data_IF_953765339601
#
_entry.id   IF_953765339601
#
_cell.length_a   1.000
_cell.length_b   1.000
_cell.length_c   1.000
_cell.angle_alpha   90.00
_cell.angle_beta   90.00
_cell.angle_gamma   90.00
#
_symmetry.space_group_name_H-M   'P 1'
#
loop_
_entity.id
_entity.type
_entity.pdbx_description
1 polymer ?
#
# COMPACT_ATOMS: atom_id res chain seq x y z
N UNK A 1 3.52 23.09 18.46
CA UNK A 1 2.86 23.81 17.18
C UNK A 1 3.08 23.60 15.87
N UNK A 2 2.64 22.95 15.15
CA UNK A 2 2.97 22.86 13.61
C UNK A 2 3.30 23.90 13.19
N UNK A 3 4.09 24.02 11.97
CA UNK A 3 4.78 25.81 11.66
C UNK A 3 3.47 25.04 10.32
N UNK A 4 2.47 26.40 10.33
CA UNK A 4 1.50 26.75 9.31
C UNK A 4 2.52 27.54 7.76
N UNK A 5 2.49 26.42 7.05
CA UNK A 5 2.90 26.69 5.99
C UNK A 5 2.01 27.43 4.84
N UNK A 6 1.90 28.71 5.14
CA UNK A 6 0.82 29.18 4.16
C UNK A 6 0.59 29.01 2.51
N UNK A 7 1.30 28.43 2.01
CA UNK A 7 1.32 27.82 1.06
C UNK A 7 0.68 26.33 0.64
N UNK A 8 -0.07 26.02 -0.20
CA UNK A 8 -0.68 24.82 -0.87
C UNK A 8 0.56 23.74 -0.92
N UNK A 9 1.05 23.46 0.02
CA UNK A 9 1.85 22.20 -0.43
C UNK A 9 1.67 21.00 -1.70
N UNK A 10 2.21 20.88 -2.25
CA UNK A 10 1.33 19.98 -3.82
C UNK A 10 1.46 18.72 -3.05
N UNK A 11 0.26 17.97 -2.38
CA UNK A 11 0.60 16.61 -1.98
C UNK A 11 -1.12 15.72 -2.63
N UNK A 12 -0.76 14.57 -2.31
CA UNK A 12 -2.20 14.11 -2.60
C UNK A 12 -2.23 12.43 -1.40
N UNK A 13 -2.95 12.30 -0.72
CA UNK A 13 -3.38 11.45 0.17
C UNK A 13 -3.95 10.00 -0.49
N UNK A 14 -3.39 9.02 -0.54
CA UNK A 14 -4.40 7.91 -0.75
C UNK A 14 -4.57 6.72 0.09
N UNK A 15 -5.11 5.44 0.12
CA UNK A 15 -5.25 4.43 0.95
C UNK A 15 -4.82 3.17 0.45
N UNK A 16 -4.50 1.95 1.27
CA UNK A 16 -4.34 1.00 0.41
C UNK A 16 -5.06 0.23 1.37
N UNK A 17 -5.50 -1.23 1.14
CA UNK A 17 -6.35 -2.06 2.11
C UNK A 17 -6.26 -3.23 1.81
N UNK A 18 -5.60 -4.39 2.67
CA UNK A 18 -5.61 -5.82 2.49
C UNK A 18 -6.05 -6.42 4.15
N UNK A 19 -7.20 -7.81 4.19
CA UNK A 19 -7.68 -7.53 5.14
C UNK A 19 -7.54 -6.81 6.07
N UNK A 20 -7.46 -6.85 7.11
CA UNK A 20 -8.47 -5.89 8.12
C UNK A 20 -6.75 -4.45 8.47
N UNK A 21 -6.44 -4.80 7.53
CA UNK A 21 -4.36 -3.84 7.75
C UNK A 21 -5.17 -2.74 6.65
N UNK A 22 -5.09 -1.14 7.00
CA UNK A 22 -5.71 0.01 6.08
C UNK A 22 -3.74 0.67 6.45
N UNK A 23 -3.42 1.11 5.33
CA UNK A 23 -2.29 1.70 4.85
C UNK A 23 -2.74 2.83 4.15
N UNK A 24 -2.62 4.52 4.55
CA UNK A 24 -2.91 5.85 4.26
C UNK A 24 -1.42 6.37 3.27
N UNK A 25 -0.89 6.36 2.79
CA UNK A 25 0.10 7.30 1.91
C UNK A 25 -0.23 8.53 1.98
N UNK A 26 1.02 9.46 2.00
CA UNK A 26 0.76 10.70 1.74
C UNK A 26 2.23 11.03 0.97
N UNK A 27 1.80 11.78 0.12
CA UNK A 27 2.64 11.85 -1.30
C UNK A 27 2.89 13.30 -1.51
N UNK A 28 4.18 13.57 -1.07
CA UNK A 28 4.41 15.33 -1.57
C UNK A 28 5.86 15.84 -2.41
N UNK A 29 5.91 16.63 -2.72
CA UNK A 29 6.62 16.81 -3.74
C UNK A 29 7.75 17.40 -2.88
N UNK A 30 9.30 16.75 -3.63
CA UNK A 30 10.52 16.61 -2.24
C UNK A 30 11.49 17.35 -3.40
N UNK A 31 12.75 17.82 -2.76
CA UNK A 31 14.06 17.89 -3.46
C UNK A 31 14.92 16.49 -3.79
N UNK A 32 14.85 15.42 -2.76
CA UNK A 32 15.55 14.08 -2.47
C UNK A 32 13.77 13.04 -1.99
N UNK A 33 14.41 11.65 -2.95
CA UNK A 33 13.70 10.63 -2.58
C UNK A 33 13.36 10.54 -1.11
N UNK A 34 12.56 10.10 -0.31
CA UNK A 34 12.16 9.26 0.95
C UNK A 34 10.73 8.86 0.93
N UNK A 35 11.36 7.48 1.46
CA UNK A 35 9.82 6.75 1.24
C UNK A 35 9.76 5.98 3.11
N UNK A 36 9.25 6.68 3.83
CA UNK A 36 8.65 5.98 5.50
C UNK A 36 7.60 5.31 5.37
N UNK A 37 8.00 4.17 6.33
CA UNK A 37 6.39 2.97 6.54
C UNK A 37 6.30 3.33 8.08
N UNK A 38 5.30 4.31 8.74
CA UNK A 38 5.49 4.30 10.43
C UNK A 38 6.61 4.86 10.77
N UNK A 39 6.98 5.91 9.76
CA UNK A 39 7.93 6.91 10.27
C UNK A 39 9.56 6.41 10.08
N UNK A 40 9.48 5.00 9.75
CA UNK A 40 10.74 4.13 9.61
C UNK A 40 11.27 3.83 8.22
N UNK A 41 12.61 4.30 7.57
CA UNK A 41 13.11 4.07 6.20
C UNK A 41 12.32 2.98 5.22
N UNK A 42 12.27 2.64 4.36
CA UNK A 42 11.87 1.73 3.94
C UNK A 42 12.88 0.64 3.66
N UNK A 43 14.07 1.16 3.43
CA UNK A 43 15.73 0.48 4.04
C UNK A 43 15.78 -0.49 5.31
N UNK A 44 15.45 -0.05 6.24
CA UNK A 44 15.12 -0.26 7.49
C UNK A 44 14.34 -1.32 8.19
N UNK A 45 13.01 -1.45 7.54
CA UNK A 45 12.04 -2.47 7.40
C UNK A 45 12.59 -4.07 7.57
N UNK A 46 12.12 -4.53 8.75
CA UNK A 46 12.24 -6.51 8.95
C UNK A 46 10.92 -6.86 9.16
N UNK A 47 10.95 -8.00 7.81
CA UNK A 47 12.05 -9.06 7.78
C UNK A 47 12.22 -8.57 6.00
N UNK A 48 13.25 -9.03 5.66
CA UNK A 48 14.08 -8.58 4.39
C UNK A 48 12.90 -8.82 3.37
N UNK A 49 12.07 -10.00 3.31
CA UNK A 49 10.94 -10.99 2.58
C UNK A 49 9.80 -9.67 2.85
N UNK A 50 9.25 -9.37 3.69
CA UNK A 50 8.29 -8.06 3.33
C UNK A 50 8.81 -6.60 3.24
N UNK A 51 10.39 -6.19 3.25
CA UNK A 51 10.77 -5.22 2.66
C UNK A 51 10.29 -5.52 0.99
N UNK A 52 11.23 -6.52 0.78
CA UNK A 52 11.02 -6.62 -0.95
C UNK A 52 9.80 -6.64 -1.56
N UNK A 53 9.01 -7.41 -0.58
CA UNK A 53 7.45 -7.29 -0.97
C UNK A 53 6.64 -5.39 -1.35
N UNK A 54 7.23 -4.90 -0.34
CA UNK A 54 7.05 -3.36 -0.25
C UNK A 54 7.94 -2.23 -1.63
N UNK A 55 9.23 -3.04 -1.88
CA UNK A 55 10.04 -2.59 -3.03
C UNK A 55 9.67 -2.80 -4.07
N UNK A 56 8.46 -3.78 -4.55
CA UNK A 56 8.16 -4.31 -5.77
C UNK A 56 7.29 -2.81 -6.08
N UNK A 57 6.86 -2.24 -5.58
CA UNK A 57 5.56 -1.08 -6.08
C UNK A 57 7.08 -0.10 -6.59
N UNK A 58 8.06 0.09 -6.08
CA UNK A 58 9.14 1.35 -6.40
C UNK A 58 9.69 0.63 -7.45
N UNK A 59 10.23 -0.70 -7.46
CA UNK A 59 11.10 -0.68 -8.43
C UNK A 59 10.70 -1.41 -10.22
N UNK A 60 9.39 -1.58 -9.91
CA UNK A 60 8.50 -2.08 -11.65
C UNK A 60 8.36 -0.85 -12.35
N UNK A 61 8.40 0.27 -11.36
CA UNK A 61 8.17 1.37 -12.36
C UNK A 61 9.72 2.04 -12.58
N UNK A 62 10.52 2.03 -11.25
CA UNK A 62 11.98 2.53 -12.02
C UNK A 62 12.06 3.67 -10.75
N UNK A 63 13.50 3.73 -10.21
CA UNK A 63 13.57 4.56 -8.92
C UNK A 63 13.45 6.38 -9.56
N UNK A 64 13.61 6.35 -10.51
CA UNK A 64 13.12 7.68 -11.66
C UNK A 64 12.39 8.65 -11.13
N UNK A 65 11.08 8.00 -10.96
CA UNK A 65 9.59 8.54 -11.11
C UNK A 65 9.66 8.71 -9.39
N UNK A 66 10.36 8.23 -8.62
CA UNK A 66 10.41 8.44 -7.08
C UNK A 66 11.33 9.66 -6.76
N UNK A 67 12.19 10.07 -7.97
CA UNK A 67 13.47 10.84 -7.09
C UNK A 67 13.14 12.24 -6.55
N UNK A 68 11.65 13.00 -7.25
CA UNK A 68 11.69 14.10 -6.35
C UNK A 68 10.33 14.07 -5.32
N UNK A 69 9.68 12.78 -5.19
CA UNK A 69 8.69 12.56 -4.04
C UNK A 69 9.31 12.14 -2.38
N UNK A 70 8.09 13.06 -2.03
CA UNK A 70 8.60 12.02 -0.23
C UNK A 70 7.33 11.38 -0.23
N UNK A 71 7.30 10.60 0.49
CA UNK A 71 6.02 9.15 0.59
C UNK A 71 6.04 8.94 2.07
N UNK A 72 5.26 9.70 2.92
CA UNK A 72 4.94 9.01 4.42
C UNK A 72 3.44 7.93 4.13
N UNK A 73 3.94 6.44 4.54
CA UNK A 73 3.09 5.92 5.07
C UNK A 73 2.63 5.44 6.35
N UNK A 74 1.40 5.49 6.86
CA UNK A 74 1.07 5.85 7.84
C UNK A 74 0.02 4.04 8.14
N UNK A 75 0.21 3.03 8.45
CA UNK A 75 -0.33 1.98 8.80
C UNK A 75 -0.94 1.03 10.04
N UNK A 76 -2.22 0.97 9.65
CA UNK A 76 -2.42 0.44 10.96
C UNK A 76 -3.71 -1.27 11.15
N UNK A 77 -3.54 -1.78 11.60
CA UNK A 77 -4.37 -2.89 11.68
C UNK A 77 -3.86 -4.16 10.98
N UNK A 78 -4.62 -5.15 11.38
CA UNK A 78 -4.25 -6.71 10.71
C UNK A 78 -2.61 -7.18 11.51
N UNK A 79 -1.94 -7.73 10.48
CA UNK A 79 -0.80 -8.73 10.72
C UNK A 79 0.20 -7.81 9.65
N UNK A 80 1.93 -8.58 10.16
CA UNK A 80 3.08 -7.84 9.41
C UNK A 80 2.59 -8.24 7.62
N UNK A 81 2.22 -9.47 7.32
CA UNK A 81 2.09 -9.17 5.95
C UNK A 81 0.73 -8.26 5.37
N UNK A 82 0.11 -8.73 5.84
CA UNK A 82 -1.20 -7.99 5.11
C UNK A 82 -0.76 -6.26 5.28
N UNK A 83 0.07 -5.60 6.79
CA UNK A 83 0.57 -4.22 6.57
C UNK A 83 1.36 -4.39 5.01
N UNK A 84 2.59 -5.25 4.88
CA UNK A 84 2.93 -4.93 3.61
C UNK A 84 2.27 -4.90 2.24
N UNK A 85 1.51 -5.34 2.57
CA UNK A 85 0.17 -5.59 1.28
C UNK A 85 -0.46 -4.24 0.71
N UNK A 86 -1.00 -3.60 1.97
CA UNK A 86 -1.37 -2.43 2.19
C UNK A 86 -0.66 -1.49 1.83
N UNK A 87 1.00 -1.09 2.55
CA UNK A 87 1.80 -0.84 2.21
C UNK A 87 2.54 -0.51 0.76
N UNK A 88 2.38 -1.35 0.30
CA UNK A 88 2.45 -1.49 -1.58
C UNK A 88 1.77 -1.12 -2.70
N UNK A 89 0.45 -1.48 -1.91
CA UNK A 89 -0.60 -0.65 -2.79
C UNK A 89 -0.58 0.96 -2.30
N UNK A 90 -0.68 1.02 -0.89
CA UNK A 90 -1.04 2.81 -1.16
C UNK A 90 0.47 3.57 -2.07
N UNK A 91 1.48 2.58 -2.03
CA UNK A 91 2.54 3.38 -2.31
C UNK A 91 2.47 3.30 -4.13
N UNK A 92 2.06 2.82 -4.59
CA UNK A 92 1.63 2.83 -5.98
C UNK A 92 0.65 3.68 -6.77
N UNK A 93 -0.81 3.97 -5.22
CA UNK A 93 -1.75 4.43 -5.67
C UNK A 93 -1.26 5.90 -5.48
N UNK A 94 -0.60 6.13 -4.70
CA UNK A 94 -0.27 7.24 -4.53
C UNK A 94 0.63 8.14 -5.81
N UNK A 95 1.81 7.37 -6.05
CA UNK A 95 2.01 7.49 -7.23
C UNK A 95 1.54 7.92 -8.33
N UNK A 96 0.60 7.29 -8.76
CA UNK A 96 -0.75 7.45 -9.71
C UNK A 96 -1.42 8.31 -9.83
N UNK A 97 -1.98 8.90 -8.82
CA UNK A 97 -2.93 9.98 -7.83
C UNK A 97 -1.71 11.27 -8.32
N UNK A 98 -0.37 11.17 -7.64
CA UNK A 98 0.33 12.22 -7.64
C UNK A 98 0.74 12.81 -9.52
N UNK A 99 1.10 12.07 -10.31
CA UNK A 99 1.25 12.03 -11.58
C UNK A 99 -0.52 12.45 -12.33
N UNK A 100 -1.14 12.09 -12.05
CA UNK A 100 -2.99 12.77 -12.23
C UNK A 100 -2.93 13.78 -12.00
N UNK A 101 -2.44 14.62 -10.81
CA UNK A 101 -3.08 15.81 -10.68
C UNK A 101 -1.87 16.51 -10.97
N UNK A 102 -0.46 16.65 -11.15
CA UNK A 102 0.99 17.10 -11.15
C UNK A 102 0.98 17.21 -12.31
N UNK A 103 1.26 16.22 -13.36
CA UNK A 103 1.95 15.80 -14.79
C UNK A 103 0.84 15.46 -15.53
N UNK A 104 1.77 14.74 -16.41
CA UNK A 104 0.03 14.32 -17.96
C UNK A 104 -0.45 13.40 -17.75
N UNK A 105 -1.36 12.85 -18.73
CA UNK A 105 -2.33 11.85 -18.37
C UNK A 105 -1.27 10.78 -19.13
N UNK A 106 -0.20 11.10 -20.20
CA UNK A 106 0.45 10.08 -20.79
C UNK A 106 1.53 8.91 -19.92
N UNK A 107 2.05 10.33 -18.84
CA UNK A 107 3.27 9.67 -17.56
C UNK A 107 2.43 8.55 -17.05
N UNK A 108 1.21 8.68 -16.99
CA UNK A 108 0.39 8.80 -15.74
C UNK A 108 -0.69 6.75 -16.23
N UNK A 109 -0.76 7.01 -17.50
CA UNK A 109 -1.26 5.67 -18.06
C UNK A 109 -0.08 4.67 -17.89
N UNK A 110 1.63 5.29 -18.80
CA UNK A 110 2.50 4.25 -18.70
C UNK A 110 2.72 3.75 -17.61
N UNK A 111 2.28 4.42 -16.28
CA UNK A 111 2.86 3.93 -14.74
C UNK A 111 1.38 2.86 -14.46
N UNK A 112 0.39 3.12 -14.59
CA UNK A 112 -1.08 2.61 -14.48
C UNK A 112 -0.15 0.94 -15.03
N UNK A 113 -0.28 1.18 -16.69
CA UNK A 113 0.37 0.07 -17.13
C UNK A 113 0.84 -1.11 -16.81
N UNK A 114 2.31 -0.18 -16.76
CA UNK A 114 3.42 -1.38 -15.98
C UNK A 114 2.72 -1.59 -14.63
N UNK A 115 2.16 -1.23 -13.86
CA UNK A 115 1.98 -1.63 -12.29
C UNK A 115 0.48 -2.63 -13.21
N UNK A 116 -0.14 -2.69 -13.56
CA UNK A 116 -1.25 -3.81 -13.88
C UNK A 116 -0.18 -4.74 -14.47
N UNK A 117 0.39 -4.80 -15.42
CA UNK A 117 1.16 -5.99 -16.41
C UNK A 117 2.17 -6.94 -15.21
N UNK A 118 2.20 -6.12 -14.37
CA UNK A 118 2.96 -6.86 -12.98
C UNK A 118 1.89 -7.36 -11.79
N UNK A 119 1.55 -6.66 -11.55
CA UNK A 119 0.40 -7.19 -10.40
C UNK A 119 -0.86 -6.02 -9.98
N UNK A 120 -1.83 -6.66 -10.42
CA UNK A 120 -3.28 -5.98 -10.40
C UNK A 120 -3.57 -5.23 -8.70
N UNK A 121 -2.62 -5.86 -7.84
CA UNK A 121 -3.30 -5.62 -6.61
C UNK A 121 -2.64 -4.43 -5.76
N UNK A 122 -1.56 -4.14 -6.45
CA UNK A 122 -1.10 -3.17 -6.52
C UNK A 122 -1.92 -1.47 -6.46
N UNK A 123 -2.74 -1.53 -7.30
CA UNK A 123 -3.99 -0.61 -7.74
C UNK A 123 -5.58 -1.35 -7.27
N UNK A 124 -5.72 -2.15 -6.96
CA UNK A 124 -7.23 -2.77 -7.17
C UNK A 124 -6.69 -4.00 -5.27
N UNK A 125 -7.57 -3.24 -4.27
CA UNK A 125 -8.12 -3.77 -2.96
C UNK A 125 -8.35 -5.34 -2.72
N UNK A 126 -7.71 -6.64 -2.86
CA UNK A 126 -8.15 -7.78 -2.49
C UNK A 126 -9.38 -8.09 -1.32
N UNK A 127 -10.70 -8.29 -1.98
CA UNK A 127 -11.74 -8.25 -1.01
C UNK A 127 -11.93 -9.12 -0.26
N UNK A 128 -11.15 -10.12 0.18
CA UNK A 128 -11.16 -11.37 0.56
C UNK A 128 -10.89 -11.04 2.05
N UNK A 129 -12.27 -11.66 2.69
CA UNK A 129 -12.34 -11.42 4.14
C UNK A 129 -12.38 -13.06 5.19
N UNK A 130 -12.01 -12.73 6.35
CA UNK A 130 -12.51 -14.17 6.91
C UNK A 130 -14.14 -14.22 7.20
N UNK A 131 -14.63 -15.74 7.15
CA UNK A 131 -15.53 -15.73 6.74
C UNK A 131 -15.78 -15.98 8.44
N UNK A 132 -17.28 -15.55 9.02
CA UNK A 132 -17.37 -15.29 10.38
C UNK A 132 -17.74 -17.30 10.75
N UNK A 133 -17.27 -17.29 12.27
CA UNK A 133 -17.44 -19.12 12.67
C UNK A 133 -19.16 -19.28 12.52
N UNK A 134 -19.61 -20.53 11.99
CA UNK A 134 -21.22 -20.86 12.16
C UNK A 134 -21.48 -21.42 13.71
N UNK A 135 -22.34 -21.61 13.95
CA UNK A 135 -22.62 -21.83 15.52
C UNK A 135 -22.82 -23.69 15.07
N UNK A 136 -22.19 -24.49 16.73
CA UNK A 136 -22.55 -25.93 16.39
C UNK A 136 -21.48 -26.47 15.31
N UNK A 137 -20.10 -25.35 15.14
CA UNK A 137 -19.09 -25.77 14.51
C UNK A 137 -17.44 -25.66 14.73
N UNK A 138 -16.48 -25.83 14.72
CA UNK A 138 -15.19 -25.34 14.96
C UNK A 138 -15.11 -24.59 14.55
N UNK A 139 -15.27 -24.18 13.01
CA UNK A 139 -14.95 -23.23 12.21
C UNK A 139 -15.96 -22.76 11.11
N UNK A 140 -15.86 -21.85 10.13
CA UNK A 140 -16.94 -21.61 9.57
C UNK A 140 -17.31 -22.07 8.43
N UNK A 141 -16.57 -22.81 7.86
CA UNK A 141 -16.54 -24.97 7.24
C UNK A 141 -16.84 -26.08 7.94
N UNK A 142 -15.66 -26.21 8.81
CA UNK A 142 -15.81 -27.71 9.33
C UNK A 142 -16.53 -27.60 10.57
N UNK A 143 -17.10 -28.88 10.36
CA UNK A 143 -18.33 -29.65 11.25
C UNK A 143 -17.53 -30.39 12.55
N UNK A 144 -18.42 -30.92 13.20
CA UNK A 144 -17.63 -31.69 14.10
C UNK A 144 -17.97 -32.95 13.63
N UNK A 145 -17.09 -33.73 13.86
CA UNK A 145 -16.60 -35.19 13.24
C UNK A 145 -18.57 -36.21 13.63
N UNK A 146 -18.34 -36.76 12.84
CA UNK A 146 -20.29 -36.99 12.88
C UNK A 146 -19.80 -39.02 13.21
N UNK A 147 -20.20 -39.27 14.71
CA UNK A 147 -20.20 -40.53 14.92
C UNK A 147 -21.57 -41.33 13.87
N UNK A 148 -21.47 -42.76 13.09
CA UNK A 148 -22.22 -42.99 12.53
C UNK A 148 -22.28 -43.98 13.43
N UNK A 149 -23.20 -44.57 13.47
CA UNK A 149 -24.22 -45.69 14.47
C UNK A 149 -25.41 -46.05 13.96
#
# INVERSE_FOLDING_TARGET
>A
MPADKNYALKQVQTFGKKKTAIAVATVTKASQCSIKVNGVPLQQILPDTLRAKIMEAVTVVGSKCYSRLRIDVTVRGGGQVSQAYAARQSIAKGLIAFFQKYHNEVEKAALKDKFLAYDKFLLIADPRRCEPKKWGRHSARTRFTKSYR
#
